data_IF_634380121929
#
_entry.id   IF_634380121929
#
_cell.length_a   1.000
_cell.length_b   1.000
_cell.length_c   1.000
_cell.angle_alpha   90.00
_cell.angle_beta   90.00
_cell.angle_gamma   90.00
#
_symmetry.space_group_name_H-M   'P 1'
#
loop_
_entity.id
_entity.type
_entity.pdbx_description
1 polymer ?
#
# COMPACT_ATOMS: atom_id res chain seq x y z
N UNK A 1 15.43 -9.20 44.78
CA UNK A 1 15.71 -11.06 44.39
C UNK A 1 15.95 -10.59 43.00
N UNK A 2 16.50 -11.38 42.74
CA UNK A 2 16.78 -11.58 41.21
C UNK A 2 16.78 -10.79 39.59
N UNK A 3 17.53 -10.57 39.58
CA UNK A 3 17.30 -10.32 37.64
C UNK A 3 17.88 -11.57 36.88
N UNK A 4 17.42 -11.75 35.91
CA UNK A 4 17.77 -13.04 34.38
C UNK A 4 18.47 -12.48 33.79
N UNK A 5 19.57 -12.35 33.67
CA UNK A 5 20.48 -12.35 32.18
C UNK A 5 20.43 -13.31 31.59
N UNK A 6 19.86 -12.90 29.99
CA UNK A 6 19.93 -13.68 28.91
C UNK A 6 21.05 -13.83 28.29
N UNK A 7 21.73 -14.71 28.11
CA UNK A 7 23.00 -14.64 27.32
C UNK A 7 22.37 -14.75 26.18
N UNK A 8 23.15 -13.63 25.29
CA UNK A 8 22.53 -14.47 23.56
C UNK A 8 24.50 -15.15 22.68
N UNK A 9 23.81 -15.54 22.32
CA UNK A 9 24.88 -16.41 21.77
C UNK A 9 25.26 -15.94 20.35
N UNK A 10 26.34 -15.83 19.98
CA UNK A 10 26.75 -15.19 18.39
C UNK A 10 26.90 -16.24 17.82
N UNK A 11 26.54 -16.89 16.58
CA UNK A 11 26.80 -17.96 15.47
C UNK A 11 27.57 -17.35 14.24
N UNK A 12 28.96 -17.60 14.63
CA UNK A 12 29.63 -16.82 13.39
C UNK A 12 29.64 -18.03 12.37
N UNK A 13 28.85 -18.00 11.30
CA UNK A 13 28.96 -18.98 10.18
C UNK A 13 30.30 -18.24 9.42
N UNK A 14 31.27 -19.31 9.26
CA UNK A 14 32.49 -18.75 8.42
C UNK A 14 32.49 -19.52 6.29
N UNK A 15 31.77 -18.89 5.44
CA UNK A 15 32.02 -19.37 4.26
C UNK A 15 33.01 -19.90 3.73
N UNK A 16 33.53 -20.78 3.21
CA UNK A 16 34.43 -20.95 2.15
C UNK A 16 34.77 -20.13 1.34
N UNK A 17 35.98 -20.02 0.69
CA UNK A 17 36.65 -19.55 -0.68
C UNK A 17 36.76 -20.20 -1.79
N UNK A 18 36.00 -19.66 -2.94
CA UNK A 18 35.67 -20.26 -4.42
C UNK A 18 37.24 -19.74 -4.62
N UNK A 19 37.68 -20.89 -5.43
CA UNK A 19 38.82 -21.16 -6.27
C UNK A 19 38.45 -20.59 -7.76
N UNK A 20 39.21 -20.02 -8.41
CA UNK A 20 38.94 -19.85 -9.89
C UNK A 20 40.39 -20.59 -9.99
N UNK A 21 40.31 -21.22 -11.26
CA UNK A 21 41.20 -21.31 -12.56
C UNK A 21 40.68 -21.14 -13.99
N UNK A 22 41.49 -20.13 -14.87
CA UNK A 22 41.28 -20.98 -16.22
C UNK A 22 42.35 -21.82 -17.09
N UNK A 23 41.74 -22.13 -17.94
CA UNK A 23 42.10 -22.28 -19.27
C UNK A 23 41.63 -22.71 -20.52
N UNK A 24 42.06 -22.53 -21.96
CA UNK A 24 41.62 -22.67 -23.04
C UNK A 24 42.46 -23.85 -23.72
N UNK A 25 41.52 -24.72 -24.59
CA UNK A 25 42.51 -24.68 -25.98
C UNK A 25 41.60 -25.80 -26.97
N UNK A 26 42.00 -25.30 -28.01
CA UNK A 26 41.82 -26.68 -29.52
C UNK A 26 40.85 -26.23 -30.51
N UNK A 27 40.82 -25.56 -30.96
CA UNK A 27 40.00 -25.65 -32.60
C UNK A 27 40.74 -26.90 -33.50
N UNK A 28 39.84 -27.88 -33.93
CA UNK A 28 40.15 -28.38 -35.21
C UNK A 28 39.37 -27.91 -36.50
N UNK A 29 40.04 -27.36 -37.33
CA UNK A 29 39.23 -26.96 -38.44
C UNK A 29 39.10 -28.82 -39.25
N UNK A 30 38.25 -28.71 -39.89
CA UNK A 30 37.83 -29.51 -41.13
C UNK A 30 36.43 -29.62 -41.43
N UNK A 31 36.15 -29.93 -43.10
CA UNK A 31 35.27 -29.74 -43.27
C UNK A 31 34.42 -30.68 -43.93
N UNK A 32 33.10 -30.50 -44.55
CA UNK A 32 32.46 -30.96 -45.92
C UNK A 32 31.33 -30.58 -46.09
N UNK A 33 31.10 -30.09 -47.17
CA UNK A 33 29.40 -30.10 -47.69
C UNK A 33 29.11 -30.97 -48.28
N UNK A 34 27.90 -31.80 -48.03
CA UNK A 34 26.83 -31.43 -48.75
C UNK A 34 25.58 -30.80 -49.18
N UNK A 35 25.53 -30.53 -50.19
CA UNK A 35 24.08 -30.42 -50.58
C UNK A 35 22.67 -30.88 -50.33
N UNK A 36 21.96 -30.74 -49.19
CA UNK A 36 20.91 -31.30 -49.29
C UNK A 36 19.62 -30.21 -48.87
N UNK A 37 18.50 -29.60 -49.59
CA UNK A 37 17.30 -28.75 -49.19
C UNK A 37 16.48 -30.15 -48.76
N UNK A 38 16.22 -29.87 -48.30
CA UNK A 38 14.81 -30.51 -47.53
C UNK A 38 13.89 -29.14 -47.43
N UNK A 39 12.66 -28.99 -47.96
CA UNK A 39 11.97 -28.65 -48.02
C UNK A 39 11.05 -28.54 -46.43
N UNK A 40 11.51 -27.83 -45.18
CA UNK A 40 11.26 -28.00 -44.26
C UNK A 40 9.40 -27.29 -44.65
N UNK A 41 8.54 -28.39 -44.92
CA UNK A 41 7.15 -28.34 -44.02
C UNK A 41 6.94 -27.80 -42.75
N UNK A 42 6.37 -26.75 -42.52
CA UNK A 42 6.19 -26.04 -41.12
C UNK A 42 5.65 -26.33 -40.35
N UNK A 43 6.05 -27.49 -39.40
CA UNK A 43 5.51 -28.02 -38.30
C UNK A 43 4.06 -27.39 -37.50
N UNK A 44 3.18 -27.64 -37.90
CA UNK A 44 2.19 -26.87 -37.44
C UNK A 44 1.52 -26.93 -35.84
N UNK A 45 2.64 -26.84 -35.28
CA UNK A 45 3.22 -26.88 -33.69
C UNK A 45 3.76 -26.06 -33.03
N UNK A 46 4.19 -24.82 -33.90
CA UNK A 46 5.22 -23.56 -32.94
C UNK A 46 3.93 -22.50 -32.40
N UNK A 47 2.64 -23.30 -31.78
CA UNK A 47 2.08 -22.41 -30.64
C UNK A 47 2.75 -22.25 -29.43
N UNK A 48 3.63 -20.65 -29.68
CA UNK A 48 4.80 -20.28 -28.61
C UNK A 48 3.74 -20.86 -27.64
N UNK A 49 5.11 -21.52 -26.45
CA UNK A 49 4.42 -21.63 -25.05
C UNK A 49 4.07 -20.55 -24.36
N UNK A 50 2.94 -20.16 -23.79
CA UNK A 50 2.88 -18.60 -22.85
C UNK A 50 4.17 -19.31 -21.77
N UNK A 51 4.67 -17.94 -21.82
CA UNK A 51 5.90 -18.12 -20.65
C UNK A 51 5.44 -17.38 -19.76
N UNK A 52 5.47 -17.03 -18.48
CA UNK A 52 5.30 -16.62 -16.79
C UNK A 52 5.85 -15.04 -17.07
N UNK A 53 5.46 -14.03 -17.34
CA UNK A 53 6.04 -12.91 -17.30
C UNK A 53 5.48 -11.90 -15.96
N UNK A 54 4.78 -11.96 -15.45
CA UNK A 54 4.39 -11.50 -14.11
C UNK A 54 4.14 -13.09 -12.89
N UNK A 55 4.90 -13.29 -11.95
CA UNK A 55 5.27 -14.52 -11.17
C UNK A 55 4.48 -14.11 -10.04
N UNK A 56 4.09 -12.78 -9.77
CA UNK A 56 3.57 -12.52 -8.31
C UNK A 56 3.19 -10.77 -8.14
N UNK A 57 2.17 -10.19 -8.82
CA UNK A 57 2.37 -8.67 -8.94
C UNK A 57 0.76 -8.35 -8.44
N UNK A 58 1.01 -6.92 -8.37
CA UNK A 58 -0.81 -5.96 -7.94
C UNK A 58 -1.28 -5.84 -8.63
N UNK A 59 -2.71 -6.05 -9.12
CA UNK A 59 -3.59 -5.18 -9.95
C UNK A 59 -3.69 -3.93 -9.38
N UNK A 60 -2.53 -2.91 -9.91
CA UNK A 60 -2.52 -1.36 -9.66
C UNK A 60 -3.79 0.10 -10.62
N UNK A 61 -3.78 -0.14 -11.65
CA UNK A 61 -4.90 -0.43 -12.55
C UNK A 61 -5.91 -0.76 -13.35
N UNK A 62 -7.11 -0.70 -13.66
CA UNK A 62 -7.86 -1.22 -14.56
C UNK A 62 -8.60 -0.16 -15.10
N UNK A 63 -8.46 -0.73 -16.51
CA UNK A 63 -9.31 0.63 -17.49
C UNK A 63 -10.70 0.81 -17.34
N UNK A 64 -11.25 1.46 -17.86
CA UNK A 64 -12.85 1.60 -17.31
C UNK A 64 -13.80 0.71 -18.73
N UNK A 65 -12.76 1.05 -19.89
CA UNK A 65 -13.48 -0.15 -20.47
C UNK A 65 -12.82 -1.73 -19.77
N UNK A 66 -12.24 -2.17 -19.18
CA UNK A 66 -12.15 -3.68 -18.67
C UNK A 66 -11.16 -4.31 -19.45
N UNK A 67 -10.28 -3.76 -20.30
CA UNK A 67 -9.86 -4.14 -21.69
C UNK A 67 -8.45 -4.25 -21.03
N UNK A 68 -8.17 -3.68 -20.40
CA UNK A 68 -6.36 -3.16 -19.53
C UNK A 68 -6.33 -3.56 -18.41
N UNK A 69 -5.58 -3.65 -18.36
CA UNK A 69 -5.16 -4.00 -16.41
C UNK A 69 -3.48 -3.72 -16.39
N UNK A 70 -3.17 -2.78 -15.23
CA UNK A 70 -1.68 -2.76 -14.83
C UNK A 70 -1.12 -3.77 -13.90
N UNK A 71 -0.31 -4.09 -14.13
CA UNK A 71 0.06 -5.06 -12.78
C UNK A 71 1.78 -4.48 -12.15
N UNK A 72 1.55 -4.36 -11.20
CA UNK A 72 3.18 -3.41 -10.59
C UNK A 72 3.52 -4.27 -9.36
N UNK A 73 4.71 -4.08 -9.33
CA UNK A 73 5.19 -4.64 -7.73
C UNK A 73 6.52 -3.62 -7.48
N UNK A 74 6.68 -3.39 -6.57
CA UNK A 74 8.29 -3.09 -5.57
C UNK A 74 8.78 -3.80 -5.08
N UNK A 75 10.06 -3.83 -5.07
CA UNK A 75 10.98 -5.13 -4.07
C UNK A 75 12.36 -4.63 -4.03
N UNK A 76 13.11 -4.87 -2.85
CA UNK A 76 14.26 -4.84 -2.71
C UNK A 76 14.52 -3.42 -1.66
N UNK A 77 16.02 -2.94 -1.47
CA UNK A 77 15.70 -2.06 -1.20
C UNK A 77 17.53 -1.38 -1.44
N UNK A 78 17.43 -0.96 -2.34
CA UNK A 78 16.16 0.68 -2.31
C UNK A 78 15.33 -0.64 -3.52
N UNK A 79 13.90 0.10 -3.53
CA UNK A 79 13.26 -0.40 -4.03
C UNK A 79 13.31 -0.69 -5.18
N UNK A 80 13.22 -1.62 -6.37
CA UNK A 80 13.13 -1.93 -7.86
C UNK A 80 11.78 -2.04 -8.11
N UNK A 81 11.22 -1.42 -9.41
CA UNK A 81 10.13 -1.17 -9.54
C UNK A 81 9.82 -1.90 -11.26
N UNK A 82 9.13 -3.37 -11.03
CA UNK A 82 8.54 -3.89 -12.39
C UNK A 82 7.07 -3.30 -12.42
N UNK A 83 6.78 -2.89 -13.62
CA UNK A 83 5.55 -2.52 -13.98
C UNK A 83 5.07 -3.16 -15.59
N UNK A 84 3.96 -3.51 -15.98
CA UNK A 84 3.56 -3.73 -17.41
C UNK A 84 1.57 -3.55 -17.11
N UNK A 85 1.29 -2.95 -18.48
CA UNK A 85 -0.07 -2.98 -18.74
C UNK A 85 -0.15 -3.93 -19.88
N UNK A 86 -1.36 -4.63 -19.29
CA UNK A 86 -1.78 -6.16 -20.45
C UNK A 86 -2.58 -5.84 -21.10
N UNK A 87 -3.20 -5.56 -22.18
CA UNK A 87 -4.33 -6.30 -22.79
C UNK A 87 -4.76 -8.08 -22.73
N UNK A 88 -5.96 -8.22 -22.51
CA UNK A 88 -6.57 -8.89 -22.41
C UNK A 88 -6.69 -10.13 -24.08
N UNK A 89 -5.96 -11.18 -23.42
CA UNK A 89 -6.23 -11.97 -25.10
C UNK A 89 -7.42 -12.85 -24.95
N UNK A 90 -8.30 -13.35 -25.72
CA UNK A 90 -9.54 -14.23 -25.88
C UNK A 90 -10.19 -15.05 -24.63
N UNK A 91 -8.80 -16.06 -24.61
CA UNK A 91 -8.65 -17.08 -24.07
C UNK A 91 -8.80 -16.56 -22.07
N UNK A 92 -7.89 -15.60 -22.08
CA UNK A 92 -8.00 -14.70 -21.00
C UNK A 92 -9.37 -13.88 -19.93
N UNK A 93 -9.76 -13.89 -21.00
CA UNK A 93 -11.29 -12.63 -20.99
C UNK A 93 -11.84 -13.58 -19.51
N UNK A 94 -12.30 -14.85 -19.36
CA UNK A 94 -13.16 -15.42 -18.64
C UNK A 94 -12.27 -15.31 -17.27
N UNK A 95 -11.00 -15.08 -16.96
CA UNK A 95 -9.89 -15.15 -15.53
C UNK A 95 -10.17 -13.35 -15.30
N UNK A 96 -10.36 -13.07 -16.25
CA UNK A 96 -10.30 -11.12 -16.13
C UNK A 96 -11.51 -10.51 -15.81
N UNK A 97 -12.77 -11.14 -15.63
CA UNK A 97 -14.09 -11.02 -14.79
C UNK A 97 -13.76 -10.35 -13.79
N UNK A 98 -12.66 -11.54 -12.97
CA UNK A 98 -12.50 -11.65 -11.75
C UNK A 98 -11.57 -10.43 -11.23
N UNK A 99 -10.66 -10.03 -12.24
CA UNK A 99 -9.73 -9.35 -11.88
C UNK A 99 -10.03 -7.73 -11.41
N UNK A 100 -9.24 -7.51 -10.17
CA UNK A 100 -9.90 -5.99 -9.97
C UNK A 100 -8.54 -5.29 -9.28
N UNK A 101 -8.86 -4.18 -8.56
CA UNK A 101 -7.65 -3.20 -8.07
C UNK A 101 -7.63 -3.97 -6.70
N UNK A 102 -5.94 -4.28 -6.18
CA UNK A 102 -5.25 -4.48 -4.85
C UNK A 102 -5.31 -6.27 -5.18
N UNK A 103 -5.77 -6.62 -6.56
CA UNK A 103 -5.50 -8.49 -6.23
C UNK A 103 -4.14 -8.61 -7.05
N UNK A 104 -3.57 -9.95 -6.01
CA UNK A 104 -2.63 -10.13 -6.43
C UNK A 104 -3.02 -11.32 -7.93
N UNK A 105 -1.97 -10.95 -8.62
CA UNK A 105 -1.96 -11.86 -9.93
C UNK A 105 -0.80 -12.32 -10.32
N UNK A 106 -0.69 -13.63 -11.20
CA UNK A 106 0.31 -14.17 -11.92
C UNK A 106 0.05 -13.78 -13.13
N UNK A 107 0.57 -13.57 -14.18
CA UNK A 107 0.36 -13.65 -15.78
C UNK A 107 1.06 -14.18 -16.43
N UNK A 108 1.03 -14.49 -17.40
CA UNK A 108 1.66 -15.14 -19.07
C UNK A 108 1.06 -14.31 -20.46
N UNK A 109 2.30 -14.33 -20.91
CA UNK A 109 2.63 -14.12 -22.21
C UNK A 109 3.06 -14.80 -23.02
N UNK A 110 2.30 -14.81 -24.22
CA UNK A 110 2.78 -15.53 -25.26
C UNK A 110 3.91 -14.76 -26.18
N UNK A 111 3.89 -13.69 -25.75
CA UNK A 111 4.89 -12.27 -26.97
C UNK A 111 5.58 -11.98 -25.44
N UNK A 112 6.94 -11.76 -26.02
CA UNK A 112 7.87 -10.67 -24.97
C UNK A 112 7.26 -9.90 -25.24
N UNK A 113 7.31 -8.78 -23.84
CA UNK A 113 6.98 -7.72 -23.06
C UNK A 113 7.51 -7.11 -24.01
N UNK A 114 6.95 -5.60 -24.87
CA UNK A 114 7.10 -4.23 -25.23
C UNK A 114 8.28 -3.45 -24.04
N UNK A 115 9.43 -2.67 -24.79
CA UNK A 115 10.25 -2.35 -23.48
C UNK A 115 9.47 -0.80 -23.63
N UNK A 116 9.07 -0.35 -22.59
CA UNK A 116 8.41 1.06 -22.06
C UNK A 116 8.58 1.15 -20.89
N UNK A 117 8.13 2.19 -20.45
CA UNK A 117 8.05 2.24 -18.71
C UNK A 117 6.38 2.78 -18.68
N UNK A 118 5.75 1.97 -18.04
CA UNK A 118 5.40 0.61 -17.80
C UNK A 118 5.57 -0.53 -19.17
N UNK A 119 6.06 -1.26 -19.51
CA UNK A 119 5.98 -2.82 -20.34
C UNK A 119 5.00 -2.47 -20.89
N UNK A 120 4.65 -2.97 -21.55
CA UNK A 120 3.38 -3.61 -22.60
C UNK A 120 3.44 -5.07 -23.01
N UNK A 121 2.15 -5.64 -22.69
CA UNK A 121 1.97 -6.31 -22.95
C UNK A 121 0.73 -7.48 -23.33
N UNK A 122 0.47 -8.92 -23.67
CA UNK A 122 -1.05 -9.10 -24.01
C UNK A 122 -0.94 -10.30 -22.84
N UNK A 123 -2.13 -10.42 -22.11
CA UNK A 123 -2.34 -11.42 -21.14
C UNK A 123 -2.96 -12.61 -21.86
N UNK A 124 -2.36 -13.55 -21.96
CA UNK A 124 -2.84 -15.12 -22.62
C UNK A 124 -3.21 -16.01 -21.56
N UNK A 125 -2.85 -15.66 -20.09
CA UNK A 125 -3.15 -16.42 -18.66
C UNK A 125 -2.87 -15.42 -17.75
N UNK A 126 -4.32 -15.25 -16.86
CA UNK A 126 -4.16 -14.50 -15.50
C UNK A 126 -4.92 -15.46 -14.51
N UNK A 127 -3.90 -15.76 -13.18
CA UNK A 127 -4.13 -16.62 -12.00
C UNK A 127 -4.32 -15.99 -11.36
N UNK A 128 -5.58 -15.77 -10.25
CA UNK A 128 -5.71 -14.90 -9.13
C UNK A 128 -5.11 -15.74 -8.17
N UNK A 129 -3.90 -14.95 -7.54
CA UNK A 129 -3.61 -15.55 -6.35
C UNK A 129 -4.36 -15.35 -5.21
N UNK A 130 -4.25 -16.57 -4.10
CA UNK A 130 -4.79 -16.28 -3.13
C UNK A 130 -4.42 -14.98 -2.12
N UNK A 131 -5.41 -14.48 -1.70
CA UNK A 131 -5.61 -13.45 -0.64
C UNK A 131 -4.62 -13.62 0.76
N UNK A 132 -4.09 -12.60 1.66
CA UNK A 132 -3.66 -12.78 3.38
C UNK A 132 -4.53 -13.32 4.30
N UNK A 133 -4.58 -13.86 4.63
CA UNK A 133 -5.61 -13.74 5.82
C UNK A 133 -5.89 -12.91 6.76
N UNK A 134 -7.29 -12.58 6.58
CA UNK A 134 -7.38 -11.42 7.76
C UNK A 134 -8.56 -12.55 8.39
N UNK A 135 -8.98 -11.60 9.99
CA UNK A 135 -9.52 -12.17 10.78
C UNK A 135 -11.00 -11.81 10.06
N UNK A 136 -12.13 -12.83 10.67
CA UNK A 136 -13.33 -12.52 9.97
C UNK A 136 -14.05 -10.85 10.77
N UNK A 137 -14.50 -10.62 9.89
CA UNK A 137 -15.37 -9.21 9.58
C UNK A 137 -14.02 -8.14 9.91
N UNK A 138 -12.55 -8.39 9.44
CA UNK A 138 -11.75 -7.14 8.40
C UNK A 138 -11.33 -7.13 7.33
N UNK A 139 -11.34 -6.35 6.91
CA UNK A 139 -10.81 -6.34 5.74
C UNK A 139 -9.57 -7.19 5.18
N UNK A 140 -9.90 -7.48 3.51
CA UNK A 140 -8.87 -8.13 3.04
C UNK A 140 -7.66 -7.58 2.74
N UNK A 141 -6.57 -8.15 2.88
CA UNK A 141 -5.86 -7.06 1.87
C UNK A 141 -5.94 -6.19 0.73
N UNK A 142 -6.22 -7.30 -0.15
CA UNK A 142 -6.67 -6.73 -1.53
C UNK A 142 -7.34 -5.36 -1.18
N UNK A 143 -8.42 -5.87 -0.16
CA UNK A 143 -9.28 -3.91 -0.16
C UNK A 143 -8.38 -2.92 0.30
N UNK A 144 -7.24 -3.62 1.54
CA UNK A 144 -6.47 -2.32 1.81
C UNK A 144 -5.85 -1.71 0.87
N UNK A 145 -5.34 -2.69 0.31
CA UNK A 145 -4.53 -2.07 -0.71
C UNK A 145 -5.19 -1.44 -2.04
N UNK A 146 -6.19 -1.82 -2.57
CA UNK A 146 -7.74 -1.00 -3.15
C UNK A 146 -7.90 0.35 -2.51
N UNK A 147 -7.89 0.28 -1.32
CA UNK A 147 -8.09 1.88 -0.38
C UNK A 147 -7.35 2.92 -0.46
N UNK A 148 -5.89 2.26 -0.39
CA UNK A 148 -4.43 2.55 -0.49
C UNK A 148 -4.49 3.39 -1.54
N UNK A 149 -4.08 2.63 -2.90
CA UNK A 149 -4.25 2.95 -4.41
C UNK A 149 -5.16 3.87 -4.55
N UNK A 150 -6.35 3.97 -4.30
CA UNK A 150 -7.80 4.77 -4.70
C UNK A 150 -7.33 6.11 -3.75
N UNK A 151 -6.52 6.08 -2.59
CA UNK A 151 -6.45 7.23 -1.81
C UNK A 151 -5.37 8.19 -2.47
N UNK A 152 -4.22 7.53 -2.87
CA UNK A 152 -3.06 7.71 -3.46
C UNK A 152 -3.20 8.73 -4.53
N UNK A 153 -4.46 8.12 -5.58
CA UNK A 153 -5.10 8.56 -6.94
C UNK A 153 -4.62 7.66 -8.27
N UNK A 154 -3.72 6.45 -7.16
CA UNK A 154 -3.99 5.33 -8.56
C UNK A 154 -4.85 4.51 -8.87
N UNK A 155 -6.12 4.83 -8.89
CA UNK A 155 -7.16 4.05 -8.96
C UNK A 155 -7.31 4.34 -10.23
N UNK A 156 -6.98 4.13 -11.53
CA UNK A 156 -7.62 4.39 -12.91
C UNK A 156 -6.43 4.64 -13.91
N UNK A 157 -7.17 4.00 -15.12
CA UNK A 157 -5.70 4.32 -16.55
C UNK A 157 -5.64 5.27 -16.52
N UNK A 158 -6.42 6.63 -16.21
CA UNK A 158 -6.13 7.66 -16.54
C UNK A 158 -5.08 8.83 -15.55
N UNK A 159 -4.99 7.88 -14.32
CA UNK A 159 -4.10 8.07 -13.41
C UNK A 159 -2.84 8.73 -13.20
N UNK A 160 -2.71 9.99 -13.30
CA UNK A 160 -1.04 10.55 -13.56
C UNK A 160 -0.63 9.93 -12.26
N UNK A 161 -0.93 9.19 -11.24
CA UNK A 161 -0.08 8.55 -10.38
C UNK A 161 -0.28 6.98 -11.11
N UNK A 162 0.94 6.53 -11.39
CA UNK A 162 1.09 5.08 -11.72
C UNK A 162 1.95 4.38 -10.57
N UNK A 163 1.04 3.61 -9.54
CA UNK A 163 1.82 2.84 -8.48
C UNK A 163 2.14 1.74 -8.63
N UNK A 164 3.22 1.19 -7.72
CA UNK A 164 3.59 -0.27 -7.67
C UNK A 164 3.43 -0.27 -5.86
N UNK A 165 3.16 -1.43 -5.52
CA UNK A 165 3.00 -1.84 -3.98
C UNK A 165 4.18 -2.58 -4.20
N UNK A 166 4.85 -2.10 -3.24
CA UNK A 166 6.02 -2.88 -2.73
C UNK A 166 5.63 -3.91 -1.37
N UNK A 167 4.83 -3.41 -0.46
CA UNK A 167 4.42 -4.39 0.56
C UNK A 167 2.76 -4.51 1.12
N UNK A 168 2.03 -5.08 2.04
CA UNK A 168 0.68 -5.07 2.18
C UNK A 168 0.75 -6.04 3.63
N UNK A 169 1.16 -5.50 4.88
CA UNK A 169 1.30 -6.06 6.08
C UNK A 169 -0.08 -6.08 7.09
N UNK A 170 -0.38 -6.60 7.28
CA UNK A 170 -1.32 -6.62 8.43
C UNK A 170 -0.70 -6.77 10.10
N UNK A 171 -0.78 -5.55 10.98
CA UNK A 171 -0.34 -5.69 12.39
C UNK A 171 -1.63 -6.15 13.31
N UNK A 172 -1.61 -7.56 13.80
CA UNK A 172 -3.20 -8.26 14.25
C UNK A 172 -3.08 -6.99 15.51
N UNK A 173 -2.11 -6.80 16.46
CA UNK A 173 -2.24 -5.65 17.40
C UNK A 173 -2.45 -4.65 17.57
N UNK A 174 -2.56 -3.75 16.29
CA UNK A 174 -2.47 -2.50 15.96
C UNK A 174 -3.92 -2.38 14.89
N UNK A 175 -4.80 -3.70 14.90
CA UNK A 175 -5.79 -3.64 14.02
C UNK A 175 -5.56 -2.64 12.61
N UNK A 176 -4.62 -2.93 11.97
CA UNK A 176 -4.52 -2.16 10.97
C UNK A 176 -3.92 -2.50 9.53
N UNK A 177 -3.82 -2.55 8.28
CA UNK A 177 -3.12 -2.75 7.01
C UNK A 177 -1.86 -1.31 7.29
N UNK A 178 -0.88 -1.68 7.02
CA UNK A 178 0.12 -0.78 6.74
C UNK A 178 0.64 -1.18 4.86
N UNK A 179 0.13 -0.30 4.04
CA UNK A 179 0.73 -0.35 2.98
C UNK A 179 1.63 0.60 2.07
N UNK A 180 2.61 -0.40 1.46
CA UNK A 180 3.60 1.05 1.29
C UNK A 180 3.63 0.72 -0.77
N UNK A 181 3.57 1.95 -0.86
CA UNK A 181 3.34 2.06 -2.36
C UNK A 181 4.74 3.18 -2.72
N UNK A 182 4.68 3.09 -4.06
CA UNK A 182 5.94 3.31 -4.53
C UNK A 182 5.63 4.19 -6.15
N UNK A 183 6.13 5.26 -6.62
CA UNK A 183 5.62 5.79 -7.42
C UNK A 183 6.34 5.15 -8.52
N UNK A 184 5.96 4.63 -9.71
CA UNK A 184 6.74 4.09 -11.02
C UNK A 184 7.77 4.64 -11.63
N UNK A 185 7.64 5.97 -12.01
CA UNK A 185 8.44 7.04 -12.40
C UNK A 185 9.81 7.78 -11.51
N UNK A 186 8.97 7.27 -10.10
CA UNK A 186 10.05 7.97 -9.11
C UNK A 186 10.23 6.68 -7.48
N UNK A 187 11.11 5.52 -8.29
CA UNK A 187 10.84 4.15 -7.23
C UNK A 187 11.27 4.69 -6.10
N UNK A 188 12.12 6.24 -5.61
CA UNK A 188 12.93 6.29 -4.27
C UNK A 188 11.40 6.78 -3.56
N UNK A 189 10.66 7.29 -4.11
CA UNK A 189 9.88 8.03 -3.13
C UNK A 189 8.39 6.85 -2.09
N UNK A 190 8.86 6.08 -1.84
CA UNK A 190 8.07 5.43 -0.80
C UNK A 190 7.50 5.94 0.05
N UNK A 191 5.62 6.49 -0.10
CA UNK A 191 4.33 5.97 0.60
C UNK A 191 4.05 4.78 1.54
N UNK A 192 3.73 5.10 2.81
CA UNK A 192 3.30 4.57 3.68
C UNK A 192 1.60 4.94 3.76
N UNK A 193 0.68 4.06 3.68
CA UNK A 193 -0.79 4.46 3.57
C UNK A 193 -0.85 3.28 4.70
N UNK A 194 -1.59 3.90 6.15
CA UNK A 194 -2.37 3.27 7.15
C UNK A 194 -3.84 2.69 7.07
N UNK A 195 -4.72 1.66 6.84
CA UNK A 195 -5.95 1.57 6.54
C UNK A 195 -6.08 0.85 7.82
N UNK A 196 -7.34 1.01 8.30
CA UNK A 196 -8.11 -0.02 9.25
C UNK A 196 -8.84 -0.83 9.12
N UNK A 197 -8.65 -2.25 9.66
CA UNK A 197 -8.44 -3.49 9.42
C UNK A 197 -9.75 -3.44 9.98
N UNK A 198 -10.66 -3.10 10.43
CA UNK A 198 -12.00 -3.21 10.39
C UNK A 198 -13.09 -2.50 9.40
N UNK A 199 -12.83 -1.30 8.60
CA UNK A 199 -13.70 -1.22 7.87
C UNK A 199 -12.99 -0.69 6.27
N UNK A 200 -11.81 -0.49 6.30
CA UNK A 200 -11.21 0.44 5.39
C UNK A 200 -11.09 1.14 5.22
N UNK A 201 -10.72 2.25 5.95
CA UNK A 201 -10.92 3.65 6.32
C UNK A 201 -9.41 4.08 6.61
N UNK A 202 -9.07 4.61 5.50
CA UNK A 202 -7.38 5.39 5.40
C UNK A 202 -7.70 6.23 6.96
N UNK A 203 -6.32 6.17 7.53
CA UNK A 203 -5.80 6.78 8.70
C UNK A 203 -4.83 7.60 8.49
N UNK A 204 -5.24 8.74 8.14
CA UNK A 204 -4.48 10.06 7.97
C UNK A 204 -3.59 10.51 9.59
N UNK A 205 -3.43 10.12 10.46
CA UNK A 205 -3.05 10.61 11.74
C UNK A 205 -3.73 9.83 13.12
N UNK A 206 -2.66 9.16 13.72
CA UNK A 206 -2.63 8.09 14.72
C UNK A 206 -2.15 7.92 15.90
N UNK A 207 -2.06 7.72 17.11
CA UNK A 207 -1.21 6.82 18.13
C UNK A 207 -1.99 5.80 18.60
N UNK A 208 -1.23 5.79 19.83
CA UNK A 208 -2.18 4.14 20.66
C UNK A 208 -3.66 4.49 20.93
N UNK A 209 -4.52 5.64 21.06
CA UNK A 209 -5.53 5.46 21.51
C UNK A 209 -6.13 6.50 20.25
N UNK A 210 -5.75 7.39 19.06
CA UNK A 210 -6.68 8.24 18.45
C UNK A 210 -5.98 7.87 16.76
N UNK A 211 -6.90 7.07 16.54
CA UNK A 211 -7.18 7.42 14.79
C UNK A 211 -8.28 8.52 14.23
N UNK A 212 -7.39 9.55 13.04
CA UNK A 212 -7.86 10.10 12.17
C UNK A 212 -8.63 9.74 11.21
N UNK A 213 -9.55 9.66 10.59
CA UNK A 213 -9.91 9.74 9.27
C UNK A 213 -10.01 10.96 8.51
N UNK A 214 -10.81 11.83 9.06
CA UNK A 214 -11.16 13.33 8.43
C UNK A 214 -11.21 14.44 9.70
N UNK A 215 -10.70 15.63 9.41
CA UNK A 215 -9.57 15.99 8.13
C UNK A 215 -7.98 15.53 8.19
N UNK A 216 -7.90 15.66 7.31
CA UNK A 216 -6.29 15.45 6.71
C UNK A 216 -5.17 16.49 7.33
N UNK A 217 -4.08 16.07 8.04
CA UNK A 217 -3.17 16.78 8.31
C UNK A 217 -3.09 18.03 7.39
N UNK A 218 -3.20 19.31 7.90
CA UNK A 218 -2.80 20.17 6.90
C UNK A 218 -3.77 20.67 6.02
N UNK A 219 -4.83 20.15 6.47
CA UNK A 219 -6.07 20.55 5.04
C UNK A 219 -6.83 21.82 5.76
N UNK A 220 -7.05 22.86 4.98
CA UNK A 220 -7.92 23.83 4.89
C UNK A 220 -9.14 23.66 5.19
N UNK A 221 -9.78 24.28 6.72
CA UNK A 221 -11.05 24.34 7.32
C UNK A 221 -11.23 25.41 7.58
N UNK A 222 -13.04 25.84 7.05
CA UNK A 222 -13.68 27.11 7.47
C UNK A 222 -13.97 27.04 9.33
N UNK A 223 -14.50 27.98 9.35
CA UNK A 223 -15.28 28.41 11.08
C UNK A 223 -15.59 26.80 11.83
N UNK A 224 -16.17 25.94 10.71
CA UNK A 224 -16.88 25.14 10.94
C UNK A 224 -16.96 23.74 10.08
N UNK A 225 -16.32 22.41 10.74
CA UNK A 225 -15.36 21.51 10.36
C UNK A 225 -16.52 20.39 11.09
N UNK A 226 -16.34 18.99 10.65
CA UNK A 226 -16.43 17.99 11.15
C UNK A 226 -15.44 16.72 11.13
N UNK A 227 -15.19 16.29 12.40
CA UNK A 227 -13.86 15.55 12.62
C UNK A 227 -14.39 13.80 12.74
N UNK A 228 -13.50 12.89 12.16
CA UNK A 228 -14.08 12.03 12.00
C UNK A 228 -13.03 10.64 12.49
N UNK A 229 -13.18 9.34 13.17
CA UNK A 229 -12.06 8.83 14.00
C UNK A 229 -12.50 7.37 14.29
N UNK A 230 -11.81 6.74 14.88
CA UNK A 230 -11.76 6.17 16.46
C UNK A 230 -10.73 6.10 17.49
N UNK A 231 -11.54 5.97 18.64
CA UNK A 231 -10.74 5.52 19.95
C UNK A 231 -10.88 4.68 20.77
N UNK A 232 -9.25 4.02 21.63
CA UNK A 232 -9.79 3.46 21.94
C UNK A 232 -9.48 3.76 23.79
N UNK A 233 -10.12 4.30 24.06
CA UNK A 233 -10.14 5.36 25.35
C UNK A 233 -10.91 4.37 26.67
N UNK A 234 -10.79 4.52 27.58
CA UNK A 234 -11.71 4.39 29.00
C UNK A 234 -12.85 4.98 29.16
N UNK A 235 -14.31 4.71 29.42
CA UNK A 235 -15.01 5.05 29.27
C UNK A 235 -15.89 5.29 27.90
N UNK A 236 -15.03 5.28 26.66
CA UNK A 236 -15.25 5.67 25.74
C UNK A 236 -15.51 7.03 25.84
N UNK A 237 -14.85 8.24 26.48
CA UNK A 237 -14.90 9.34 26.56
C UNK A 237 -13.06 10.31 26.33
N UNK A 238 -13.46 11.05 25.34
CA UNK A 238 -12.00 11.49 25.46
C UNK A 238 -11.97 13.28 25.56
N UNK A 239 -11.10 14.40 25.21
CA UNK A 239 -11.47 15.40 25.77
C UNK A 239 -10.87 15.89 23.98
N UNK A 240 -11.17 17.64 23.63
CA UNK A 240 -10.58 17.98 22.69
C UNK A 240 -10.66 19.40 22.84
N UNK A 241 -9.67 20.08 21.87
CA UNK A 241 -8.54 21.52 21.94
C UNK A 241 -8.37 21.97 20.55
N UNK A 242 -9.40 23.11 20.15
CA UNK A 242 -8.93 24.05 19.14
C UNK A 242 -8.25 24.98 19.39
N UNK A 243 -6.97 25.02 18.75
CA UNK A 243 -6.02 26.49 19.02
C UNK A 243 -5.37 26.81 17.39
N UNK A 244 -4.47 28.05 17.86
CA UNK A 244 -4.13 28.99 16.62
C UNK A 244 -2.48 29.04 17.27
N UNK A 245 -2.10 28.30 18.19
CA UNK A 245 -0.92 28.42 19.02
C UNK A 245 -0.58 30.16 19.78
N UNK A 246 -1.67 31.00 19.81
CA UNK A 246 -1.68 31.93 20.96
C UNK A 246 -3.30 32.04 21.95
N UNK A 247 -4.01 31.02 20.63
CA UNK A 247 -5.39 31.74 21.73
C UNK A 247 -6.16 29.75 21.58
N UNK A 248 -7.07 29.76 22.45
CA UNK A 248 -7.41 28.73 23.00
C UNK A 248 -9.03 28.97 21.82
N UNK A 249 -9.26 28.44 21.09
CA UNK A 249 -10.02 29.00 19.91
C UNK A 249 -12.02 28.13 20.63
N UNK A 250 -11.85 26.78 20.61
CA UNK A 250 -12.92 26.21 21.21
C UNK A 250 -12.44 24.72 22.04
N UNK A 251 -13.42 24.31 22.77
CA UNK A 251 -12.99 23.02 23.57
C UNK A 251 -13.56 22.36 23.34
N UNK A 252 -14.32 20.80 23.94
CA UNK A 252 -15.31 20.20 24.24
C UNK A 252 -14.98 18.50 25.04
N UNK A 253 -15.80 17.57 24.93
CA UNK A 253 -15.74 16.50 24.95
C UNK A 253 -16.93 15.78 24.26
N UNK A 254 -15.94 14.10 23.64
CA UNK A 254 -16.85 14.17 22.78
C UNK A 254 -17.09 12.48 23.71
N UNK A 255 -18.06 11.32 23.09
CA UNK A 255 -18.12 10.16 23.50
C UNK A 255 -17.66 8.71 22.13
N UNK A 256 -17.21 8.16 21.69
CA UNK A 256 -16.99 6.96 21.11
C UNK A 256 -18.25 6.12 21.34
N UNK A 257 -18.51 5.05 20.73
CA UNK A 257 -19.91 4.14 20.24
C UNK A 257 -19.03 2.74 21.02
N UNK A 258 -18.07 2.71 21.81
CA UNK A 258 -17.49 1.88 22.35
C UNK A 258 -16.24 1.80 23.13
N UNK A 259 -15.79 1.88 24.06
CA UNK A 259 -14.37 2.02 24.78
C UNK A 259 -13.60 0.95 24.90
N UNK A 260 -12.18 1.29 25.45
CA UNK A 260 -11.35 0.32 25.64
C UNK A 260 -11.63 -0.54 26.43
N UNK A 261 -10.93 -2.01 25.46
CA UNK A 261 -10.14 -1.90 24.51
C UNK A 261 -10.09 -1.89 23.27
N UNK A 262 -11.71 -2.08 23.03
CA UNK A 262 -11.82 -2.09 21.57
C UNK A 262 -11.97 -0.33 21.08
N UNK A 263 -11.47 -0.33 19.48
CA UNK A 263 -12.09 0.79 19.45
C UNK A 263 -13.35 1.38 18.83
N UNK A 264 -13.83 2.58 18.80
CA UNK A 264 -15.17 3.25 19.25
C UNK A 264 -15.06 3.95 17.84
N UNK A 265 -15.79 4.40 17.26
CA UNK A 265 -15.93 5.32 16.45
C UNK A 265 -16.59 6.64 17.22
N UNK A 266 -16.35 8.03 16.55
CA UNK A 266 -16.81 8.82 17.01
C UNK A 266 -16.60 10.11 15.91
N UNK A 267 -17.80 10.51 15.84
CA UNK A 267 -17.86 12.21 14.36
C UNK A 267 -18.30 13.07 15.21
N UNK A 268 -17.90 14.42 15.44
CA UNK A 268 -17.72 15.90 15.88
C UNK A 268 -17.57 16.99 15.12
N UNK A 269 -18.55 17.75 15.72
CA UNK A 269 -18.29 19.40 15.06
C UNK A 269 -17.30 20.38 15.61
N UNK A 270 -16.66 20.83 14.81
CA UNK A 270 -15.49 22.08 15.48
C UNK A 270 -16.32 23.11 15.20
N UNK A 271 -16.74 24.25 15.85
CA UNK A 271 -16.99 25.54 15.53
C UNK A 271 -16.13 26.87 16.05
N UNK A 272 -15.74 27.33 15.75
CA UNK A 272 -14.47 28.46 16.35
C UNK A 272 -14.83 29.98 15.92
N UNK A 273 -14.29 31.00 16.21
CA UNK A 273 -14.62 32.13 15.82
C UNK A 273 -13.10 32.53 15.27
N UNK A 274 -13.06 33.70 14.72
CA UNK A 274 -12.02 34.07 14.13
C UNK A 274 -10.66 33.87 14.34
N UNK A 275 -9.89 33.20 13.57
CA UNK A 275 -7.98 33.02 14.28
C UNK A 275 -7.91 34.20 14.34
N UNK A 276 -6.43 33.98 15.41
CA UNK A 276 -5.14 34.88 15.18
C UNK A 276 -4.15 34.62 14.09
N UNK A 277 -3.94 33.13 13.58
CA UNK A 277 -2.82 32.23 13.25
C UNK A 277 -3.74 31.23 11.90
N UNK A 278 -3.14 31.83 10.75
CA UNK A 278 -3.70 30.68 9.91
C UNK A 278 -3.60 29.28 9.88
N UNK A 279 -2.66 28.88 11.06
CA UNK A 279 -2.54 27.80 11.67
C UNK A 279 -3.17 26.73 13.03
N UNK A 280 -3.83 26.20 12.72
CA UNK A 280 -4.66 25.41 13.74
C UNK A 280 -4.05 24.36 14.22
N UNK A 281 -4.18 23.70 15.45
CA UNK A 281 -3.53 22.73 15.95
C UNK A 281 -5.69 22.26 16.93
N UNK A 282 -5.39 20.84 16.09
CA UNK A 282 -6.39 20.07 16.95
C UNK A 282 -5.99 18.80 17.95
N UNK A 283 -5.93 19.36 19.03
CA UNK A 283 -5.40 18.76 20.48
C UNK A 283 -6.61 17.38 20.73
N UNK A 284 -6.54 16.41 20.27
CA UNK A 284 -7.52 15.32 21.26
C UNK A 284 -6.75 14.49 22.40
N UNK A 285 -7.07 13.89 23.45
CA UNK A 285 -6.19 13.99 24.54
C UNK A 285 -7.29 13.24 25.73
N UNK A 286 -6.92 12.27 26.57
CA UNK A 286 -7.66 11.98 28.02
C UNK A 286 -6.73 12.01 29.10
N UNK A 287 -7.91 12.63 29.70
CA UNK A 287 -7.33 13.03 31.12
C UNK A 287 -6.94 11.79 31.79
N UNK A 288 -5.38 11.30 32.65
CA UNK A 288 -5.52 10.53 33.32
C UNK A 288 -6.28 10.77 34.62
N UNK A 289 -7.01 9.50 35.09
CA UNK A 289 -7.72 9.67 36.08
C UNK A 289 -6.93 9.51 37.38
N UNK A 290 -5.16 9.62 37.74
CA UNK A 290 -4.49 9.69 38.45
C UNK A 290 -3.69 10.97 39.22
N UNK A 291 -3.94 12.01 38.24
CA UNK A 291 -3.27 13.01 38.41
C UNK A 291 -4.31 14.38 37.28
N UNK A 292 -4.83 14.21 36.44
CA UNK A 292 -5.99 14.77 35.32
C UNK A 292 -4.66 15.75 35.00
N UNK A 293 -3.45 15.02 34.52
CA UNK A 293 -2.90 15.16 33.41
C UNK A 293 -3.30 14.94 32.30
N UNK A 294 -3.21 15.38 31.11
CA UNK A 294 -3.54 14.91 29.69
C UNK A 294 -2.59 13.36 29.70
N UNK A 295 -2.95 13.01 28.75
CA UNK A 295 -2.60 11.39 28.51
C UNK A 295 -3.00 11.31 26.85
N UNK A 296 -2.21 10.77 26.19
CA UNK A 296 -2.09 9.76 24.58
C UNK A 296 -2.55 11.58 23.85
N UNK A 297 -2.36 12.74 24.03
CA UNK A 297 -2.39 13.42 23.06
C UNK A 297 -2.05 13.36 21.44
N UNK A 298 -3.00 13.59 20.40
CA UNK A 298 -2.68 13.66 19.24
C UNK A 298 -3.20 14.68 18.84
N UNK A 299 -2.23 15.86 17.94
CA UNK A 299 -2.10 16.82 17.63
C UNK A 299 -2.41 17.07 16.30
N UNK A 300 -3.98 17.23 15.67
CA UNK A 300 -3.85 16.90 14.21
C UNK A 300 -3.83 18.48 13.93
N UNK A 301 -2.36 19.48 12.96
CA UNK A 301 -2.18 20.11 12.55
C UNK A 301 -3.32 20.79 11.29
N UNK A 302 -4.10 21.71 11.31
CA UNK A 302 -4.88 22.31 10.27
C UNK A 302 -4.64 23.70 9.82
N UNK A 303 -5.21 24.13 8.64
CA UNK A 303 -4.93 25.60 8.55
C UNK A 303 -6.76 26.21 8.38
N UNK A 304 -6.32 27.65 8.84
CA UNK A 304 -7.92 28.13 9.34
C UNK A 304 -8.29 28.77 7.81
N UNK A 305 -9.18 27.82 6.28
CA UNK A 305 -9.29 28.41 5.46
C UNK A 305 -9.62 30.33 4.89
N UNK A 306 -10.58 30.80 6.32
CA UNK A 306 -10.91 32.32 5.73
C UNK A 306 -9.65 33.08 6.73
N UNK A 307 -8.29 32.52 7.07
CA UNK A 307 -7.52 33.98 7.45
C UNK A 307 -7.30 34.88 6.43
N UNK A 308 -7.29 35.95 7.14
CA UNK A 308 -6.83 37.05 6.00
C UNK A 308 -6.08 37.80 6.90
#
# INVERSE_FOLDING_TARGET
MRPRTALMAVLMLMMPPAFASCRPDAIPSGGTTPAGTPTAEARPNDQAQASVVFDDGFVTAVDADNRRFLVARAAGDPPQVRAAWFRVAAEAAAAFETVALGRRVRVWSREPLRESLPEQGLASKIEILPDAPAPDGWVSRQAAVAAALADAGGAGADSRALLAVADAVLALEEQLWTVRLVRIDDALRVTEVSVDAADGRIIRLKNQAFRIFEPRPSDAVGSSFVVRGKARVFEATFNWELEDGHNLLASGHEMTDAGAPGWGNFAFQVRYEQPTNAHLGLILFVHSAKDGSRDHELILPLKAADFR
#
